data_IF_116731014382
#
_entry.id   IF_116731014382
#
_cell.length_a   1.000
_cell.length_b   1.000
_cell.length_c   1.000
_cell.angle_alpha   90.00
_cell.angle_beta   90.00
_cell.angle_gamma   90.00
#
_symmetry.space_group_name_H-M   'P 1'
#
loop_
_entity.id
_entity.type
_entity.pdbx_description
1 polymer ?
#
# COMPACT_ATOMS: atom_id res chain seq x y z
N UNK A 1 1.08 -4.34 -12.35
CA UNK A 1 1.65 -6.25 -11.93
C UNK A 1 0.39 -6.33 -10.84
N UNK A 2 -0.33 -7.93 -11.10
CA UNK A 2 -1.38 -8.46 -10.17
C UNK A 2 -0.67 -9.70 -10.24
N UNK A 3 -0.72 -10.50 -9.21
CA UNK A 3 -0.64 -11.98 -9.06
C UNK A 3 -2.08 -12.45 -8.25
N UNK A 4 -1.86 -13.76 -8.23
CA UNK A 4 -3.13 -14.39 -8.30
C UNK A 4 -2.99 -16.14 -8.19
N UNK A 5 -2.70 -16.88 -7.36
CA UNK A 5 -3.27 -18.41 -7.46
C UNK A 5 -2.04 -18.99 -8.59
N UNK A 6 -0.82 -18.20 -8.66
CA UNK A 6 0.36 -18.26 -9.23
C UNK A 6 0.40 -18.09 -11.04
N UNK A 7 -0.57 -16.97 -10.54
CA UNK A 7 -0.51 -16.14 -12.16
C UNK A 7 -0.33 -15.22 -11.83
N UNK A 8 0.93 -14.04 -12.68
CA UNK A 8 1.17 -12.95 -12.73
C UNK A 8 0.80 -12.40 -14.34
N UNK A 9 0.55 -11.31 -13.59
CA UNK A 9 -0.46 -10.40 -15.17
C UNK A 9 0.44 -8.85 -14.85
N UNK A 10 1.18 -8.92 -16.08
CA UNK A 10 1.65 -7.29 -16.28
C UNK A 10 1.38 -6.43 -16.98
N UNK A 11 0.90 -5.46 -16.86
CA UNK A 11 0.29 -4.47 -18.00
C UNK A 11 1.53 -3.57 -17.74
N UNK A 12 2.05 -2.85 -18.94
CA UNK A 12 2.88 -1.48 -19.21
C UNK A 12 1.81 -0.90 -20.61
N UNK A 13 1.74 0.05 -21.08
CA UNK A 13 0.97 0.60 -21.98
C UNK A 13 -0.03 -0.01 -22.57
N UNK A 14 -0.10 -0.63 -23.63
CA UNK A 14 -1.06 -1.16 -24.50
C UNK A 14 -0.48 -2.75 -24.28
N UNK A 15 0.58 -2.99 -24.03
CA UNK A 15 0.99 -4.86 -23.94
C UNK A 15 0.21 -4.87 -22.36
N UNK A 16 -0.24 -6.53 -22.54
CA UNK A 16 -0.23 -7.17 -20.93
C UNK A 16 0.07 -8.49 -21.50
N UNK A 17 1.04 -9.15 -21.07
CA UNK A 17 1.70 -10.17 -20.21
C UNK A 17 0.99 -11.16 -19.24
N UNK A 18 0.99 -12.56 -19.26
CA UNK A 18 0.43 -13.34 -18.43
C UNK A 18 1.66 -14.21 -18.31
N UNK A 19 2.14 -14.57 -16.89
CA UNK A 19 3.00 -15.70 -16.89
C UNK A 19 2.72 -16.72 -15.52
N UNK A 20 2.46 -18.17 -15.70
CA UNK A 20 2.21 -18.85 -14.87
C UNK A 20 3.61 -19.12 -14.37
N UNK A 21 3.35 -19.68 -12.62
CA UNK A 21 4.27 -19.72 -12.01
C UNK A 21 4.38 -19.22 -10.71
N UNK A 22 5.64 -19.66 -9.89
CA UNK A 22 6.11 -19.07 -8.47
C UNK A 22 5.96 -17.57 -8.11
N UNK A 23 5.01 -16.63 -7.68
CA UNK A 23 5.62 -15.33 -7.19
C UNK A 23 7.11 -14.57 -7.28
N UNK A 24 7.44 -15.62 -6.59
CA UNK A 24 9.12 -15.14 -6.01
C UNK A 24 9.86 -15.74 -6.88
N UNK A 25 9.48 -16.57 -7.70
CA UNK A 25 10.39 -16.88 -9.25
C UNK A 25 10.55 -15.70 -9.65
N UNK A 26 9.23 -15.25 -9.86
CA UNK A 26 9.19 -14.21 -11.01
C UNK A 26 9.48 -13.44 -10.63
N UNK A 27 9.50 -12.45 -9.75
CA UNK A 27 9.94 -11.38 -9.21
C UNK A 27 11.24 -11.24 -8.98
N UNK A 28 12.05 -12.55 -8.75
CA UNK A 28 14.05 -12.36 -8.88
C UNK A 28 13.82 -12.14 -10.30
N UNK A 29 13.27 -12.60 -11.32
CA UNK A 29 13.50 -12.34 -12.86
C UNK A 29 13.62 -11.07 -13.05
N UNK A 30 12.99 -10.25 -12.53
CA UNK A 30 12.33 -8.26 -12.73
C UNK A 30 12.92 -7.54 -11.50
N UNK A 31 13.26 -8.31 -10.58
CA UNK A 31 14.47 -7.38 -9.83
C UNK A 31 15.37 -7.28 -9.90
N UNK A 32 16.52 -8.11 -10.30
CA UNK A 32 18.08 -8.23 -10.26
C UNK A 32 18.17 -8.13 -11.53
N UNK A 33 17.72 -7.26 -12.58
CA UNK A 33 18.09 -6.99 -13.92
C UNK A 33 19.01 -5.65 -13.96
N UNK A 34 18.28 -4.91 -13.48
CA UNK A 34 19.33 -3.31 -12.99
C UNK A 34 18.65 -2.68 -11.64
N UNK A 35 18.91 -2.54 -10.71
CA UNK A 35 18.89 -1.58 -9.32
C UNK A 35 19.36 -0.25 -10.22
N UNK A 36 18.19 0.25 -10.17
CA UNK A 36 18.48 1.79 -10.56
C UNK A 36 19.47 2.51 -9.46
N UNK A 37 20.48 3.23 -10.18
CA UNK A 37 21.25 3.71 -9.41
C UNK A 37 20.45 5.47 -8.97
N UNK A 38 20.40 5.88 -7.73
CA UNK A 38 19.85 6.91 -7.19
C UNK A 38 21.03 7.71 -7.55
N UNK A 39 20.38 9.06 -8.08
CA UNK A 39 21.44 10.03 -8.42
C UNK A 39 22.96 10.54 -7.76
N UNK A 40 23.60 11.55 -7.95
CA UNK A 40 24.79 12.25 -7.17
C UNK A 40 23.73 13.29 -6.21
N UNK A 41 24.32 13.01 -4.50
CA UNK A 41 23.75 13.80 -3.66
C UNK A 41 22.22 13.47 -3.21
N UNK A 42 21.42 12.35 -3.84
CA UNK A 42 20.49 11.86 -2.82
C UNK A 42 20.50 11.44 -2.36
N UNK A 43 20.35 11.42 -0.91
CA UNK A 43 20.22 10.45 0.08
C UNK A 43 19.34 10.22 0.76
N UNK A 44 18.22 9.90 0.22
CA UNK A 44 16.98 9.35 0.18
C UNK A 44 16.93 7.83 -0.09
N UNK A 45 16.24 7.21 0.41
CA UNK A 45 16.52 5.14 1.04
C UNK A 45 15.52 4.74 -0.19
N UNK A 46 14.51 5.59 -1.43
CA UNK A 46 13.82 5.16 -2.29
C UNK A 46 14.45 5.59 -3.40
N UNK A 47 14.43 4.62 -4.60
CA UNK A 47 15.25 5.37 -6.08
C UNK A 47 14.27 4.38 -6.89
N UNK A 48 13.25 4.86 -7.33
CA UNK A 48 12.12 4.82 -8.24
C UNK A 48 12.15 2.87 -8.32
N UNK A 49 11.40 2.31 -9.16
CA UNK A 49 11.52 0.51 -9.11
C UNK A 49 9.92 0.22 -8.67
N UNK A 50 9.67 -1.39 -7.96
CA UNK A 50 8.69 -1.72 -7.56
C UNK A 50 8.36 -1.12 -6.69
N UNK A 51 6.80 -0.63 -6.28
CA UNK A 51 6.10 -0.51 -5.65
C UNK A 51 4.60 -1.28 -4.75
N UNK A 52 4.58 -1.79 -3.68
CA UNK A 52 3.34 -2.31 -3.68
C UNK A 52 3.01 -3.23 -2.51
N UNK A 53 2.03 -4.19 -2.57
CA UNK A 53 2.04 -4.83 -1.61
C UNK A 53 2.23 -6.39 -1.80
N UNK A 54 2.88 -7.05 -0.74
CA UNK A 54 2.84 -8.72 -0.91
C UNK A 54 1.78 -9.22 0.42
N UNK A 55 0.50 -9.91 -0.45
CA UNK A 55 -0.29 -10.56 0.39
C UNK A 55 0.87 -11.24 1.59
N UNK A 56 -0.30 -11.80 2.61
CA UNK A 56 -0.15 -12.61 3.83
C UNK A 56 -0.01 -14.11 2.91
N UNK A 57 -0.94 -14.29 2.03
CA UNK A 57 -1.34 -15.78 1.38
C UNK A 57 -0.44 -16.40 0.68
N UNK A 58 1.26 -15.28 0.33
CA UNK A 58 1.85 -15.82 -0.56
C UNK A 58 3.15 -17.06 -0.02
N UNK A 59 2.56 -17.00 1.89
CA UNK A 59 2.97 -17.63 2.55
C UNK A 59 3.07 -19.10 2.19
N UNK A 60 2.21 -19.57 1.11
CA UNK A 60 1.45 -20.91 0.30
C UNK A 60 3.20 -21.38 -0.48
N UNK A 61 4.39 -20.27 -1.00
CA UNK A 61 5.61 -20.50 -1.76
C UNK A 61 6.59 -20.70 -0.74
N UNK A 62 6.07 -19.98 0.62
CA UNK A 62 7.47 -20.62 1.64
C UNK A 62 6.74 -21.66 2.63
N UNK A 63 6.49 -22.68 1.96
CA UNK A 63 5.75 -23.85 3.03
C UNK A 63 4.80 -23.35 4.07
N UNK A 64 4.03 -22.26 3.87
CA UNK A 64 2.59 -22.13 4.48
C UNK A 64 1.52 -22.82 4.46
N UNK A 65 0.51 -22.79 4.83
CA UNK A 65 -0.72 -23.40 3.97
C UNK A 65 -1.59 -22.41 3.10
N UNK A 66 -2.12 -23.42 1.89
CA UNK A 66 -2.82 -23.15 0.68
C UNK A 66 -4.11 -22.46 1.01
N UNK A 67 -4.17 -20.98 1.33
CA UNK A 67 -5.55 -20.50 1.64
C UNK A 67 -5.90 -19.28 0.22
N UNK A 68 -6.73 -19.37 0.19
CA UNK A 68 -6.98 -17.96 -0.78
C UNK A 68 -7.24 -16.81 0.01
N UNK A 69 -7.11 -15.64 -0.47
CA UNK A 69 -7.85 -14.28 -0.10
C UNK A 69 -8.87 -13.80 -1.49
N UNK A 70 -10.09 -12.75 -1.07
CA UNK A 70 -10.93 -12.31 -1.91
C UNK A 70 -9.40 -10.88 -2.70
N UNK A 71 -8.69 -10.89 -1.99
CA UNK A 71 -7.14 -10.13 -2.69
C UNK A 71 -6.36 -10.68 -3.67
N UNK A 72 -5.61 -10.22 -4.60
CA UNK A 72 -4.62 -10.47 -4.98
C UNK A 72 -3.51 -11.03 -4.06
N UNK A 73 -2.91 -12.03 -4.49
CA UNK A 73 -1.60 -12.49 -3.60
C UNK A 73 -0.50 -11.29 -3.66
N UNK A 74 0.02 -10.58 -4.65
CA UNK A 74 0.57 -9.34 -4.84
C UNK A 74 -0.11 -8.77 -6.02
N UNK A 75 0.51 -6.96 -5.33
CA UNK A 75 0.07 -5.87 -6.42
C UNK A 75 1.24 -4.92 -6.26
N UNK A 76 1.84 -5.03 -7.54
CA UNK A 76 3.06 -4.05 -7.28
C UNK A 76 2.99 -3.45 -8.91
N UNK A 77 3.82 -2.24 -8.73
CA UNK A 77 3.71 -0.63 -9.65
C UNK A 77 5.10 -0.45 -9.87
N UNK A 78 5.45 -0.57 -11.17
CA UNK A 78 6.52 -0.02 -11.19
C UNK A 78 6.40 1.37 -11.28
N UNK A 79 7.28 1.82 -10.04
CA UNK A 79 7.45 3.42 -10.41
C UNK A 79 8.56 3.99 -11.09
N UNK A 80 8.66 4.47 -12.22
CA UNK A 80 9.32 4.83 -13.08
C UNK A 80 9.72 6.22 -12.76
N UNK A 81 8.84 6.76 -11.84
CA UNK A 81 8.67 8.30 -11.70
C UNK A 81 8.26 8.33 -10.60
N UNK A 82 8.68 9.44 -9.58
CA UNK A 82 8.88 9.72 -8.24
C UNK A 82 8.70 11.35 -7.72
N UNK A 83 7.58 11.60 -6.70
CA UNK A 83 7.99 12.90 -5.65
C UNK A 83 8.73 12.38 -4.57
N UNK A 84 9.85 12.91 -4.41
CA UNK A 84 10.08 12.08 -2.98
C UNK A 84 10.33 13.52 -2.31
N UNK A 85 9.57 13.38 -0.68
CA UNK A 85 9.31 14.51 0.22
C UNK A 85 10.25 14.28 1.19
N UNK A 86 11.30 14.61 1.28
CA UNK A 86 12.20 14.76 2.32
C UNK A 86 12.02 15.58 3.73
N UNK A 87 11.69 15.29 4.36
CA UNK A 87 11.18 16.56 5.77
C UNK A 87 12.68 16.14 6.73
N UNK A 88 14.00 15.59 6.14
CA UNK A 88 15.10 15.82 7.25
C UNK A 88 15.78 17.29 6.53
N UNK A 89 15.75 17.47 5.49
CA UNK A 89 16.08 18.45 4.55
C UNK A 89 15.45 19.49 4.28
N UNK A 90 14.22 19.04 4.25
CA UNK A 90 13.10 20.06 4.12
C UNK A 90 12.68 20.49 2.26
N UNK A 91 12.98 19.54 1.31
CA UNK A 91 13.59 19.13 0.32
C UNK A 91 12.75 18.08 -0.59
N UNK A 92 12.13 18.72 -1.45
CA UNK A 92 11.64 17.99 -2.87
C UNK A 92 12.35 17.47 -4.36
N UNK A 93 12.31 15.88 -4.11
CA UNK A 93 13.08 15.52 -4.89
C UNK A 93 12.22 14.99 -6.16
N UNK A 94 12.24 15.19 -6.90
CA UNK A 94 11.65 14.89 -8.61
C UNK A 94 12.55 13.54 -9.35
N UNK A 95 12.33 12.44 -9.45
CA UNK A 95 13.26 11.46 -10.23
C UNK A 95 12.15 11.00 -11.18
N UNK A 96 12.86 10.24 -12.66
CA UNK A 96 12.17 9.91 -13.63
C UNK A 96 13.34 9.13 -14.28
N UNK A 97 12.82 7.52 -14.73
CA UNK A 97 13.57 7.23 -15.64
C UNK A 97 14.09 8.05 -16.97
N UNK A 98 15.42 7.72 -17.38
CA UNK A 98 15.78 8.37 -18.88
C UNK A 98 15.15 8.07 -20.16
N UNK A 99 13.42 8.72 -20.58
CA UNK A 99 12.78 8.52 -20.99
C UNK A 99 12.41 10.09 -21.82
N UNK A 100 12.02 9.64 -23.36
CA UNK A 100 11.69 10.52 -24.21
C UNK A 100 10.65 12.02 -23.53
N UNK A 101 9.79 11.58 -22.76
CA UNK A 101 8.49 12.23 -22.02
C UNK A 101 9.31 12.80 -20.88
N UNK A 102 10.39 12.40 -20.44
CA UNK A 102 10.88 12.28 -18.61
C UNK A 102 10.98 13.81 -18.44
N UNK A 103 11.45 14.81 -19.62
CA UNK A 103 11.53 16.18 -19.43
C UNK A 103 10.35 17.30 -19.33
N UNK A 104 9.33 16.60 -20.12
CA UNK A 104 7.86 17.35 -19.59
C UNK A 104 7.38 16.68 -18.29
N UNK A 105 7.26 15.58 -18.06
CA UNK A 105 7.22 15.62 -16.52
C UNK A 105 7.87 16.00 -15.68
N UNK A 106 8.82 16.20 -15.43
CA UNK A 106 9.49 16.76 -14.57
C UNK A 106 9.07 18.22 -14.56
N UNK A 107 8.84 18.65 -15.59
CA UNK A 107 8.62 20.17 -15.41
C UNK A 107 6.95 20.83 -14.88
N UNK A 108 6.49 19.44 -15.44
CA UNK A 108 4.83 19.60 -15.27
C UNK A 108 4.65 19.23 -13.61
N UNK A 109 5.38 18.31 -12.89
CA UNK A 109 5.57 17.65 -11.35
C UNK A 109 6.36 19.38 -10.28
N UNK A 110 7.20 19.62 -11.06
CA UNK A 110 8.09 20.81 -10.55
C UNK A 110 7.07 21.63 -10.46
N UNK A 111 6.26 22.10 -11.81
CA UNK A 111 5.16 23.41 -11.31
C UNK A 111 4.00 23.26 -10.49
N UNK A 112 3.72 21.70 -10.27
CA UNK A 112 2.57 20.99 -9.41
C UNK A 112 3.04 21.52 -7.77
N UNK A 113 4.33 20.97 -7.97
CA UNK A 113 5.17 21.16 -6.17
C UNK A 113 5.15 22.78 -5.82
N UNK A 114 5.49 23.22 -6.73
CA UNK A 114 5.91 24.99 -6.47
C UNK A 114 4.65 25.44 -6.70
N UNK A 115 3.53 25.21 -7.02
CA UNK A 115 2.07 26.02 -6.78
C UNK A 115 1.75 25.48 -5.70
N UNK A 116 1.66 23.93 -5.33
CA UNK A 116 1.23 23.32 -4.17
C UNK A 116 2.28 24.08 -2.86
N UNK A 117 3.50 24.61 -2.90
CA UNK A 117 4.05 25.27 -1.78
C UNK A 117 3.46 26.80 -1.67
N UNK A 118 2.93 27.28 -2.80
CA UNK A 118 2.97 28.52 -2.66
C UNK A 118 1.38 29.34 -2.60
N UNK A 119 0.37 27.85 -2.28
CA UNK A 119 -0.95 28.38 -1.96
C UNK A 119 -1.46 28.87 -0.37
N UNK A 120 -1.62 29.90 -0.97
CA UNK A 120 -1.72 30.71 0.65
C UNK A 120 -2.36 30.14 2.04
N UNK A 121 -2.35 30.37 3.30
CA UNK A 121 -2.06 29.33 3.93
C UNK A 121 -3.99 29.17 4.58
N UNK A 122 -5.12 29.59 3.87
CA UNK A 122 -6.13 29.61 3.96
C UNK A 122 -6.54 29.22 2.46
N UNK A 123 -6.02 29.13 1.25
CA UNK A 123 -6.47 28.45 0.04
C UNK A 123 -7.61 26.97 0.69
N UNK A 124 -8.64 26.68 -0.11
CA UNK A 124 -9.52 25.71 0.55
C UNK A 124 -7.88 24.39 -0.39
N UNK A 125 -7.44 24.39 0.89
CA UNK A 125 -6.53 22.73 1.04
C UNK A 125 -7.68 21.56 0.64
N UNK A 126 -7.40 20.91 -0.31
CA UNK A 126 -8.01 20.10 -0.67
C UNK A 126 -7.48 19.05 0.15
N UNK A 127 -7.53 19.38 1.42
CA UNK A 127 -7.63 18.34 2.70
C UNK A 127 -8.77 17.57 2.21
N UNK A 128 -8.05 16.04 1.76
CA UNK A 128 -8.93 14.83 2.21
C UNK A 128 -9.29 15.09 3.53
N UNK A 129 -10.44 15.44 3.94
CA UNK A 129 -10.57 15.56 5.51
C UNK A 129 -10.61 17.01 6.04
N UNK A 130 -10.93 18.55 5.45
CA UNK A 130 -11.98 19.12 5.56
C UNK A 130 -13.49 18.69 5.56
N UNK A 131 -13.91 19.03 6.98
CA UNK A 131 -15.35 18.49 7.32
C UNK A 131 -15.59 20.57 6.52
N UNK A 132 -16.41 20.32 5.35
CA UNK A 132 -16.92 21.51 4.67
C UNK A 132 -18.48 21.51 5.76
N UNK A 133 -18.19 23.00 5.81
CA UNK A 133 -19.20 23.40 7.35
C UNK A 133 -20.50 22.46 6.77
N UNK A 134 -20.80 21.38 7.66
CA UNK A 134 -22.30 20.91 7.93
C UNK A 134 -22.03 19.57 7.58
N UNK A 135 -21.09 19.04 7.38
CA UNK A 135 -20.86 17.35 7.61
C UNK A 135 -21.18 16.64 8.57
N UNK A 136 -22.44 16.13 8.16
CA UNK A 136 -23.06 14.75 9.15
C UNK A 136 -21.62 13.58 9.71
N UNK A 137 -21.32 13.38 11.21
CA UNK A 137 -20.65 12.61 11.61
C UNK A 137 -21.42 11.44 11.02
N UNK A 138 -20.40 10.79 10.35
CA UNK A 138 -20.81 9.66 9.43
C UNK A 138 -20.15 8.23 10.82
N UNK A 139 -21.30 7.86 11.27
CA UNK A 139 -21.19 6.67 12.10
C UNK A 139 -21.39 5.55 11.08
N UNK A 140 -19.69 4.77 11.64
CA UNK A 140 -19.92 3.64 10.59
C UNK A 140 -20.06 2.39 11.92
N UNK A 141 -20.85 1.30 11.15
CA UNK A 141 -21.30 0.04 11.82
C UNK A 141 -20.05 -0.72 11.56
N UNK A 142 -19.85 -1.22 12.54
CA UNK A 142 -18.93 -2.12 12.38
C UNK A 142 -19.07 -3.61 13.00
N UNK A 143 -18.65 -4.41 11.65
CA UNK A 143 -18.62 -6.21 11.88
C UNK A 143 -17.39 -6.95 12.02
N UNK A 144 -17.10 -7.96 13.37
CA UNK A 144 -16.05 -8.36 13.44
C UNK A 144 -16.69 -9.92 12.50
N UNK A 145 -15.77 -10.70 11.93
CA UNK A 145 -15.71 -12.09 10.88
C UNK A 145 -15.82 -13.56 12.14
N UNK A 146 -15.82 -12.94 13.39
CA UNK A 146 -15.79 -13.95 14.50
C UNK A 146 -16.90 -13.38 15.41
N UNK A 147 -17.81 -14.41 16.51
CA UNK A 147 -18.49 -13.98 17.37
C UNK A 147 -17.35 -14.18 18.74
N UNK A 148 -17.80 -13.72 19.98
CA UNK A 148 -16.97 -13.61 21.20
C UNK A 148 -16.78 -15.39 21.38
N UNK A 149 -17.62 -15.81 21.22
CA UNK A 149 -17.44 -17.00 21.91
C UNK A 149 -17.30 -18.16 20.59
N UNK A 150 -16.87 -17.77 19.28
CA UNK A 150 -15.84 -18.42 18.25
C UNK A 150 -14.38 -17.76 18.54
N UNK A 151 -14.18 -16.67 18.61
CA UNK A 151 -12.85 -16.58 19.32
C UNK A 151 -12.58 -16.86 20.02
N UNK A 152 -13.11 -16.79 21.33
CA UNK A 152 -12.63 -17.55 22.70
C UNK A 152 -12.64 -18.94 22.32
N UNK A 153 -13.24 -19.74 21.64
CA UNK A 153 -12.81 -21.01 21.26
C UNK A 153 -11.10 -21.27 20.64
N UNK A 154 -11.09 -20.24 19.32
CA UNK A 154 -9.96 -20.37 18.70
C UNK A 154 -8.71 -20.03 19.86
N UNK A 155 -8.71 -19.13 20.79
CA UNK A 155 -7.67 -18.86 22.15
C UNK A 155 -7.42 -20.07 22.92
N UNK A 156 -8.60 -20.56 23.35
CA UNK A 156 -8.29 -21.96 23.48
C UNK A 156 -7.48 -23.10 22.53
N UNK A 157 -8.27 -23.36 21.95
CA UNK A 157 -7.11 -24.12 20.80
C UNK A 157 -5.44 -23.76 20.58
N UNK A 158 -5.75 -22.47 20.67
CA UNK A 158 -3.69 -21.79 20.48
C UNK A 158 -3.49 -22.21 21.89
N UNK A 159 -4.26 -21.81 22.76
CA UNK A 159 -3.32 -22.00 23.88
C UNK A 159 -3.28 -23.72 24.14
N UNK A 160 -4.07 -24.82 23.77
CA UNK A 160 -3.75 -26.36 23.82
C UNK A 160 -2.23 -26.83 22.90
N UNK A 161 -2.80 -26.48 22.06
CA UNK A 161 -1.54 -26.02 21.00
C UNK A 161 -0.09 -25.81 21.60
N UNK A 162 -0.30 -24.71 22.32
CA UNK A 162 1.15 -24.40 22.76
C UNK A 162 2.19 -25.11 24.51
N UNK A 163 0.22 -25.51 25.27
CA UNK A 163 0.55 -26.72 26.26
C UNK A 163 1.07 -28.09 25.56
N UNK A 164 0.41 -28.01 24.16
CA UNK A 164 1.81 -29.90 24.03
C UNK A 164 2.98 -29.31 23.19
N UNK A 165 3.36 -28.34 23.68
CA UNK A 165 4.63 -28.15 22.85
C UNK A 165 4.43 -27.93 20.97
N UNK A 166 3.73 -27.84 20.88
CA UNK A 166 3.58 -27.77 19.24
C UNK A 166 4.02 -26.34 18.74
N UNK A 167 4.06 -25.21 19.68
CA UNK A 167 4.36 -23.84 18.83
C UNK A 167 4.72 -23.28 20.73
N UNK A 168 5.62 -21.89 20.49
CA UNK A 168 5.43 -21.33 21.77
C UNK A 168 4.24 -20.31 21.61
N UNK A 169 4.29 -19.41 21.15
CA UNK A 169 3.04 -18.67 20.49
C UNK A 169 2.49 -18.86 19.41
N UNK A 170 1.16 -18.07 18.86
CA UNK A 170 0.27 -17.79 17.96
C UNK A 170 -0.04 -16.84 18.14
N UNK A 171 -0.06 -16.16 16.67
CA UNK A 171 -0.65 -14.38 16.64
C UNK A 171 -1.56 -14.78 16.23
N UNK A 172 -2.73 -14.72 16.97
CA UNK A 172 -3.95 -14.88 16.69
C UNK A 172 -4.63 -13.92 16.57
N UNK A 173 -5.84 -13.39 14.85
CA UNK A 173 -5.83 -12.20 14.55
C UNK A 173 -7.51 -12.56 13.96
N UNK A 174 -8.52 -11.64 14.40
CA UNK A 174 -9.31 -11.65 13.02
C UNK A 174 -9.79 -9.98 12.92
N UNK A 175 -10.72 -10.57 11.38
CA UNK A 175 -11.03 -8.99 10.75
C UNK A 175 -12.27 -8.49 11.12
N UNK A 176 -12.01 -6.81 11.24
CA UNK A 176 -13.26 -6.13 11.71
C UNK A 176 -13.74 -5.38 10.18
N UNK A 177 -14.66 -5.31 9.82
CA UNK A 177 -15.46 -4.63 8.49
C UNK A 177 -16.38 -3.39 8.85
N UNK A 178 -16.46 -2.40 7.53
CA UNK A 178 -17.19 -1.44 8.26
C UNK A 178 -17.81 -0.79 6.87
N UNK A 179 -19.06 -0.68 6.60
CA UNK A 179 -19.09 -0.24 5.06
C UNK A 179 -19.80 1.36 5.36
N UNK A 180 -18.67 1.89 4.40
CA UNK A 180 -18.57 3.11 4.31
C UNK A 180 -20.11 3.72 3.14
N UNK A 181 -20.93 4.22 3.40
CA UNK A 181 -21.63 5.41 2.93
C UNK A 181 -21.18 5.82 1.71
N UNK A 182 -22.03 5.76 0.21
CA UNK A 182 -21.44 6.57 -0.41
C UNK A 182 -19.73 6.57 -1.26
N UNK A 183 -19.13 5.69 -0.66
CA UNK A 183 -18.09 5.12 -1.40
C UNK A 183 -17.59 4.88 -2.44
N UNK A 184 -16.65 5.99 -3.46
CA UNK A 184 -16.78 5.74 -4.56
C UNK A 184 -15.25 5.65 -4.67
N UNK A 185 -14.75 4.69 -5.51
CA UNK A 185 -12.83 4.66 -5.17
C UNK A 185 -12.24 6.05 -5.68
N UNK A 186 -11.33 6.35 -4.51
CA UNK A 186 -10.59 7.51 -4.89
C UNK A 186 -10.88 8.30 -3.92
N UNK A 187 -11.67 8.85 -3.88
CA UNK A 187 -12.25 9.85 -2.78
C UNK A 187 -12.18 9.91 -1.36
N UNK A 188 -13.10 8.77 -1.05
CA UNK A 188 -12.90 8.22 0.39
C UNK A 188 -12.16 7.29 1.05
N UNK A 189 -10.95 7.03 0.25
CA UNK A 189 -9.50 6.42 0.74
C UNK A 189 -8.63 7.37 1.41
N UNK A 190 -8.50 8.91 0.83
CA UNK A 190 -7.75 9.96 1.07
C UNK A 190 -8.53 10.09 2.25
N UNK A 191 -9.60 10.61 2.19
CA UNK A 191 -10.49 10.86 3.58
C UNK A 191 -9.99 9.56 4.80
N UNK A 192 -10.10 8.64 5.01
CA UNK A 192 -10.04 7.66 5.92
C UNK A 192 -8.03 7.84 6.45
N UNK A 193 -7.50 7.59 4.91
CA UNK A 193 -6.38 7.88 5.99
C UNK A 193 -5.61 9.30 5.91
N UNK A 194 -6.38 10.04 5.39
CA UNK A 194 -6.18 11.85 6.52
C UNK A 194 -6.19 11.34 7.94
N UNK A 195 -7.79 10.92 8.40
CA UNK A 195 -8.25 11.11 9.33
C UNK A 195 -7.13 10.28 10.43
N UNK A 196 -7.01 8.86 9.55
CA UNK A 196 -6.23 8.01 10.75
C UNK A 196 -4.66 8.40 10.91
N UNK A 197 -4.29 9.33 10.08
CA UNK A 197 -2.94 10.02 9.90
C UNK A 197 -3.03 11.39 11.08
N UNK A 198 -3.89 11.63 11.46
CA UNK A 198 -4.01 12.77 12.27
C UNK A 198 -4.51 12.30 13.71
N UNK A 199 -4.89 11.09 13.99
CA UNK A 199 -4.78 10.63 14.91
C UNK A 199 -3.82 9.73 15.46
N UNK A 200 -2.83 8.78 14.77
CA UNK A 200 -1.97 8.15 14.67
C UNK A 200 -1.21 8.49 13.74
N UNK A 201 -0.01 9.02 14.49
CA UNK A 201 1.69 9.65 13.51
C UNK A 201 2.18 8.28 13.55
N UNK A 202 2.43 7.10 13.03
CA UNK A 202 2.88 5.87 12.37
C UNK A 202 3.45 6.78 11.50
N UNK A 203 4.77 5.82 11.65
CA UNK A 203 6.00 6.17 10.81
C UNK A 203 6.17 5.48 9.52
N UNK A 204 5.50 4.28 9.57
CA UNK A 204 4.38 3.44 8.31
C UNK A 204 3.07 4.05 7.86
N UNK A 205 2.66 4.65 6.98
CA UNK A 205 1.09 5.05 7.09
C UNK A 205 -0.15 3.83 6.51
N UNK A 206 -0.67 2.94 7.12
CA UNK A 206 -1.64 2.31 6.33
C UNK A 206 -2.53 2.68 5.11
N UNK A 207 -3.45 1.89 4.32
CA UNK A 207 -3.89 3.01 3.67
C UNK A 207 -5.07 1.28 2.87
N UNK A 208 -5.20 0.77 4.00
CA UNK A 208 -6.20 -0.34 3.53
C UNK A 208 -7.56 0.50 3.12
#
# INVERSE_FOLDING_TARGET
MIHSSGTTRLSAGCATVETTGPFFRWLDTVWGRKALRAPEGYDCEFTLGWLGYLGYELKRETGGSDVQAGTPDAALLFAGRAVVIDHREAAVWLLAIDAPDAGDWLGLARESVLSAASAPEGAPRHSAGDPAVGGRTVVLEFSSRDTEDEYKSKITEAQHQIAEGNTYEVCLTTTVTARIPGWTRGRATSRCASATRRRSRATCGSVT
#
